data_IF_936531815533
#
_entry.id   IF_936531815533
#
_cell.length_a   1.000
_cell.length_b   1.000
_cell.length_c   1.000
_cell.angle_alpha   90.00
_cell.angle_beta   90.00
_cell.angle_gamma   90.00
#
_symmetry.space_group_name_H-M   'P 1'
#
loop_
_entity.id
_entity.type
_entity.pdbx_description
1 polymer ?
#
# COMPACT_ATOMS: atom_id res chain seq x y z
N UNK A 1 6.22 67.98 -23.38
CA UNK A 1 4.94 68.96 -23.35
C UNK A 1 3.79 68.70 -23.71
N UNK A 2 2.69 69.18 -22.73
CA UNK A 2 1.50 68.65 -22.76
C UNK A 2 0.75 69.92 -23.07
N UNK A 3 -0.29 69.34 -24.70
CA UNK A 3 -0.74 71.15 -24.92
C UNK A 3 -2.48 70.56 -24.46
N UNK A 4 -3.29 71.61 -24.18
CA UNK A 4 -4.41 71.54 -24.22
C UNK A 4 -5.71 72.18 -24.60
N UNK A 5 -6.53 71.11 -25.00
CA UNK A 5 -8.18 72.26 -24.95
C UNK A 5 -8.18 73.16 -25.78
N UNK A 6 -9.15 73.73 -26.58
CA UNK A 6 -11.08 73.61 -26.03
C UNK A 6 -12.02 73.54 -26.94
N UNK A 7 -12.98 72.95 -26.69
CA UNK A 7 -14.61 73.51 -26.64
C UNK A 7 -15.51 73.26 -27.56
N UNK A 8 -16.44 73.21 -27.85
CA UNK A 8 -18.20 73.46 -28.28
C UNK A 8 -18.64 72.25 -28.90
N UNK A 9 -20.03 72.57 -29.11
CA UNK A 9 -21.17 73.65 -27.99
C UNK A 9 -22.05 72.26 -27.82
N UNK A 10 -23.28 71.69 -26.70
CA UNK A 10 -24.82 73.16 -26.44
C UNK A 10 -25.75 72.65 -27.41
N UNK A 11 -26.54 72.38 -26.44
CA UNK A 11 -28.10 72.09 -26.64
C UNK A 11 -28.83 71.14 -25.57
N UNK A 12 -29.09 70.97 -24.66
CA UNK A 12 -30.96 71.75 -24.23
C UNK A 12 -31.87 71.14 -25.21
N UNK A 13 -33.02 70.61 -24.66
CA UNK A 13 -33.64 70.77 -23.88
C UNK A 13 -34.96 69.78 -23.67
N UNK A 14 -35.73 69.77 -22.12
CA UNK A 14 -36.67 68.69 -21.37
C UNK A 14 -36.73 67.14 -21.81
N UNK A 15 -37.42 66.62 -21.39
CA UNK A 15 -38.25 66.55 -19.90
C UNK A 15 -39.54 66.14 -20.23
N UNK A 16 -40.12 64.99 -19.33
CA UNK A 16 -41.65 64.20 -19.26
C UNK A 16 -41.15 62.89 -19.81
N UNK A 17 -41.33 61.76 -19.55
CA UNK A 17 -42.13 61.38 -18.16
C UNK A 17 -42.60 59.82 -17.97
N UNK A 18 -43.15 59.01 -16.91
CA UNK A 18 -43.96 58.18 -16.49
C UNK A 18 -44.17 56.40 -17.47
N UNK A 19 -43.84 55.92 -17.30
CA UNK A 19 -44.52 54.65 -16.85
C UNK A 19 -45.36 53.98 -18.06
N UNK A 20 -45.07 52.88 -18.73
CA UNK A 20 -45.18 51.65 -18.79
C UNK A 20 -44.17 50.57 -19.39
N UNK A 21 -43.51 49.36 -19.33
CA UNK A 21 -45.05 48.42 -18.84
C UNK A 21 -44.94 46.93 -19.80
N UNK A 22 -44.67 45.92 -19.46
CA UNK A 22 -44.07 44.62 -20.59
C UNK A 22 -43.38 43.85 -20.76
N UNK A 23 -42.97 42.70 -20.29
CA UNK A 23 -42.85 41.68 -20.80
C UNK A 23 -41.25 41.26 -21.30
N UNK A 24 -40.36 41.14 -21.25
CA UNK A 24 -39.31 39.75 -21.83
C UNK A 24 -38.46 38.56 -20.64
N UNK A 25 -39.27 37.60 -20.44
CA UNK A 25 -39.00 36.67 -19.85
C UNK A 25 -38.70 35.13 -19.58
N UNK A 26 -38.68 34.52 -20.77
CA UNK A 26 -38.90 33.00 -20.93
C UNK A 26 -38.01 32.53 -22.16
N UNK A 27 -37.42 32.21 -22.70
CA UNK A 27 -36.66 30.94 -23.22
C UNK A 27 -35.50 30.22 -23.34
N UNK A 28 -34.77 29.76 -22.04
CA UNK A 28 -33.63 29.32 -21.94
C UNK A 28 -33.44 28.09 -20.99
N UNK A 29 -34.23 27.42 -21.08
CA UNK A 29 -34.75 26.49 -19.82
C UNK A 29 -35.09 25.06 -20.21
N UNK A 30 -34.48 24.41 -21.64
CA UNK A 30 -34.40 23.48 -22.11
C UNK A 30 -33.41 22.85 -22.68
N UNK A 31 -32.36 22.08 -22.01
CA UNK A 31 -31.25 20.81 -22.74
C UNK A 31 -30.42 20.48 -21.84
N UNK A 32 -30.53 20.45 -20.51
CA UNK A 32 -29.65 20.15 -19.04
C UNK A 32 -30.26 18.63 -18.73
N UNK A 33 -31.23 17.75 -19.37
CA UNK A 33 -31.70 16.44 -18.71
C UNK A 33 -30.69 15.46 -19.61
N UNK A 34 -29.80 15.29 -19.73
CA UNK A 34 -28.60 14.63 -20.18
C UNK A 34 -27.44 14.00 -19.74
N UNK A 35 -28.04 13.49 -18.23
CA UNK A 35 -27.05 12.57 -17.89
C UNK A 35 -28.04 11.18 -16.77
N UNK A 36 -29.06 10.56 -17.28
CA UNK A 36 -29.54 9.11 -16.77
C UNK A 36 -28.64 8.20 -16.85
N UNK A 37 -27.58 8.30 -15.44
CA UNK A 37 -26.75 7.23 -15.20
C UNK A 37 -27.66 6.27 -14.62
N UNK A 38 -29.09 5.98 -14.61
CA UNK A 38 -29.44 4.76 -14.11
C UNK A 38 -28.94 3.09 -13.67
N UNK A 39 -27.97 3.07 -13.98
CA UNK A 39 -27.72 1.85 -13.00
C UNK A 39 -27.66 2.13 -11.70
N UNK A 40 -27.94 1.43 -11.12
CA UNK A 40 -27.30 1.57 -9.78
C UNK A 40 -25.75 0.61 -9.76
N UNK A 41 -24.90 1.14 -9.16
CA UNK A 41 -23.41 0.79 -9.16
C UNK A 41 -23.60 0.04 -7.92
N UNK A 42 -24.13 -1.45 -8.48
CA UNK A 42 -24.29 -2.22 -7.25
C UNK A 42 -22.64 -2.72 -6.59
N UNK A 43 -22.49 -2.33 -5.11
CA UNK A 43 -21.50 -2.52 -4.35
C UNK A 43 -20.89 -4.05 -4.49
N UNK A 44 -20.05 -4.15 -5.01
CA UNK A 44 -19.01 -5.07 -4.57
C UNK A 44 -19.13 -5.93 -3.47
N UNK A 45 -19.30 -6.71 -3.63
CA UNK A 45 -19.70 -7.72 -2.21
C UNK A 45 -18.49 -9.29 -2.22
N UNK A 46 -17.55 -9.01 -1.38
CA UNK A 46 -16.79 -10.17 -1.70
C UNK A 46 -17.24 -11.39 -1.22
N UNK A 47 -17.01 -12.06 -1.81
CA UNK A 47 -16.83 -13.98 -1.02
C UNK A 47 -15.81 -14.35 0.33
N UNK A 48 -14.67 -14.37 -0.21
CA UNK A 48 -13.27 -14.49 0.59
C UNK A 48 -12.60 -13.58 -0.37
N UNK A 49 -11.07 -13.88 1.23
CA UNK A 49 -9.98 -13.25 0.80
C UNK A 49 -9.11 -14.25 0.54
N UNK A 50 -7.98 -14.16 -0.18
CA UNK A 50 -6.61 -14.99 -0.14
C UNK A 50 -5.49 -13.78 -0.67
N UNK A 51 -4.70 -14.39 0.47
CA UNK A 51 -3.44 -13.57 0.55
C UNK A 51 -2.54 -14.15 0.34
N UNK A 52 -1.47 -13.81 -1.05
CA UNK A 52 -0.50 -14.70 -1.14
C UNK A 52 0.80 -13.70 -1.22
N UNK A 53 2.14 -14.31 -0.68
CA UNK A 53 3.18 -13.01 -0.28
C UNK A 53 4.22 -13.80 0.08
N UNK A 54 5.23 -13.04 0.72
CA UNK A 54 6.00 -12.97 1.84
C UNK A 54 5.68 -12.66 2.92
N UNK A 55 6.68 -12.75 3.77
CA UNK A 55 6.71 -12.66 5.61
C UNK A 55 5.78 -11.29 5.91
N UNK A 56 5.48 -10.27 4.86
CA UNK A 56 4.81 -8.81 5.20
C UNK A 56 3.76 -9.10 4.83
N UNK A 57 3.14 -10.45 4.66
CA UNK A 57 1.56 -10.82 4.53
C UNK A 57 1.19 -12.04 5.43
N UNK A 58 2.32 -12.50 5.80
CA UNK A 58 1.96 -13.63 6.73
C UNK A 58 1.22 -13.54 8.08
N UNK A 59 0.20 -13.81 8.19
CA UNK A 59 -0.07 -14.07 10.40
C UNK A 59 -0.32 -15.90 10.09
N UNK A 60 0.49 -15.65 11.29
CA UNK A 60 0.74 -17.30 11.71
C UNK A 60 -0.43 -18.17 12.69
N UNK A 61 -0.64 -19.38 12.77
CA UNK A 61 -1.84 -20.32 12.88
C UNK A 61 -1.82 -19.49 14.73
N UNK A 62 -1.17 -19.07 15.30
CA UNK A 62 -1.91 -18.17 16.45
C UNK A 62 -1.57 -16.79 16.32
N UNK A 63 -1.85 -15.93 14.94
CA UNK A 63 -2.12 -14.57 14.69
C UNK A 63 -0.79 -13.55 14.74
N UNK A 64 0.46 -14.28 15.50
CA UNK A 64 1.47 -13.49 15.43
C UNK A 64 1.89 -13.18 13.74
N UNK A 65 2.31 -11.86 13.93
CA UNK A 65 2.93 -11.29 12.85
C UNK A 65 4.44 -11.14 12.46
N UNK A 66 5.09 -11.17 11.67
CA UNK A 66 6.87 -10.85 11.19
C UNK A 66 7.01 -9.32 11.46
N UNK A 67 6.70 -8.73 12.50
CA UNK A 67 7.24 -7.24 13.16
C UNK A 67 6.50 -7.00 14.70
N UNK A 68 6.66 -6.13 14.91
CA UNK A 68 5.92 -5.69 16.28
C UNK A 68 4.71 -5.69 16.28
N UNK A 69 4.49 -6.85 17.32
CA UNK A 69 2.88 -7.79 18.09
C UNK A 69 2.60 -7.09 18.80
N UNK A 70 1.33 -6.27 18.96
CA UNK A 70 0.08 -5.81 19.61
C UNK A 70 -0.11 -6.91 21.07
N UNK A 71 0.06 -5.67 22.23
CA UNK A 71 -0.44 -5.96 22.98
C UNK A 71 -1.61 -5.50 24.10
N UNK A 72 -1.73 -5.96 24.61
CA UNK A 72 -3.00 -5.36 25.49
C UNK A 72 -2.77 -4.82 26.68
N UNK A 73 -2.70 -3.84 27.03
CA UNK A 73 -2.32 -3.59 28.30
C UNK A 73 -3.40 -2.87 29.07
N UNK A 74 -4.54 -2.48 28.76
CA UNK A 74 -5.91 -2.60 29.76
C UNK A 74 -6.30 -3.92 30.80
N UNK A 75 -5.71 -4.72 30.40
CA UNK A 75 -5.73 -5.57 31.60
C UNK A 75 -4.79 -5.99 32.66
N UNK A 76 -4.72 -6.39 33.54
CA UNK A 76 -3.31 -6.41 34.87
C UNK A 76 -2.04 -7.45 34.40
N UNK A 77 -2.45 -8.24 33.64
CA UNK A 77 -1.67 -8.99 33.04
C UNK A 77 -1.88 -8.27 31.18
N UNK A 78 -0.65 -8.02 30.40
CA UNK A 78 -0.35 -7.72 29.35
C UNK A 78 -0.61 -8.89 28.96
N UNK A 79 -1.44 -8.99 27.45
CA UNK A 79 -1.16 -9.97 26.44
C UNK A 79 -1.21 -9.91 25.45
N UNK A 80 -0.62 -10.86 24.69
CA UNK A 80 -0.76 -10.41 22.70
C UNK A 80 -2.30 -10.31 22.45
N UNK A 81 -2.07 -9.40 21.38
CA UNK A 81 -3.54 -9.29 20.79
C UNK A 81 -3.30 -9.02 19.15
N UNK A 82 -3.25 -10.31 18.38
CA UNK A 82 -3.30 -10.47 17.23
C UNK A 82 -4.17 -8.78 15.99
N UNK A 83 -5.15 -8.60 16.93
CA UNK A 83 -6.09 -6.89 17.03
C UNK A 83 -5.50 -6.03 16.50
N UNK A 84 -4.63 -5.72 17.60
CA UNK A 84 -3.63 -4.63 17.70
C UNK A 84 -2.44 -4.26 16.66
N UNK A 85 -1.96 -3.61 15.89
CA UNK A 85 -1.04 -2.96 15.21
C UNK A 85 -1.45 -4.03 13.99
N UNK A 86 -2.04 -4.08 13.53
CA UNK A 86 -2.23 -5.30 12.07
C UNK A 86 -1.35 -4.74 10.56
N UNK A 87 -1.38 -6.02 9.88
CA UNK A 87 -0.64 -5.75 8.31
C UNK A 87 -1.86 -5.71 7.81
N UNK A 88 -1.21 -5.08 6.54
CA UNK A 88 -2.26 -4.58 6.01
C UNK A 88 -3.38 -5.46 5.22
N UNK A 89 -3.16 -7.02 5.37
CA UNK A 89 -3.89 -7.37 4.52
C UNK A 89 -5.40 -7.67 6.08
N UNK A 90 -4.90 -7.71 7.01
CA UNK A 90 -6.31 -7.55 7.78
C UNK A 90 -7.15 -6.36 7.79
N UNK A 91 -6.35 -5.32 7.63
CA UNK A 91 -7.44 -4.08 7.05
C UNK A 91 -7.79 -4.37 6.07
N UNK A 92 -7.90 -4.75 4.64
CA UNK A 92 -8.10 -5.05 3.75
C UNK A 92 -9.38 -5.97 3.96
N UNK A 93 -8.68 -7.44 4.68
CA UNK A 93 -10.42 -8.15 5.55
C UNK A 93 -11.13 -7.32 6.29
N UNK A 94 -10.95 -6.36 7.13
CA UNK A 94 -11.69 -5.73 8.03
C UNK A 94 -12.63 -5.07 7.06
N UNK A 95 -12.37 -4.04 6.42
CA UNK A 95 -12.81 -3.10 5.46
C UNK A 95 -14.02 -4.10 4.68
N UNK A 96 -13.24 -5.36 3.94
CA UNK A 96 -14.56 -5.52 3.29
C UNK A 96 -15.33 -7.05 4.06
N UNK A 97 -15.69 -6.41 5.45
CA UNK A 97 -16.67 -7.64 6.40
C UNK A 97 -15.96 -9.05 6.32
N UNK A 98 -14.85 -8.91 5.47
CA UNK A 98 -13.98 -10.79 5.64
C UNK A 98 -12.87 -10.68 7.02
N UNK A 99 -12.84 -12.29 7.32
CA UNK A 99 -12.19 -12.57 9.11
C UNK A 99 -11.09 -13.78 8.41
N UNK A 100 -9.72 -13.43 8.90
CA UNK A 100 -9.06 -14.47 9.21
C UNK A 100 -9.13 -15.42 10.55
N UNK A 101 -8.88 -16.82 10.47
CA UNK A 101 -8.98 -17.76 11.11
C UNK A 101 -8.04 -17.50 12.51
N UNK A 102 -6.92 -17.23 12.13
CA UNK A 102 -5.79 -16.64 12.92
C UNK A 102 -6.00 -15.45 13.76
N UNK A 103 -6.89 -14.70 13.58
CA UNK A 103 -7.07 -13.47 14.19
C UNK A 103 -8.62 -13.33 14.62
N UNK A 104 -9.30 -14.12 15.05
CA UNK A 104 -10.53 -14.09 14.93
C UNK A 104 -11.46 -12.90 15.56
N UNK A 105 -10.53 -12.08 16.76
CA UNK A 105 -10.87 -11.41 17.71
C UNK A 105 -11.55 -11.29 18.58
N UNK A 106 -12.58 -10.69 19.23
CA UNK A 106 -13.73 -11.13 20.57
C UNK A 106 -14.68 -11.55 19.83
N UNK A 107 -14.83 -12.64 18.68
CA UNK A 107 -16.07 -12.83 17.75
C UNK A 107 -15.84 -14.34 17.61
N UNK A 108 -17.92 -14.61 17.83
CA UNK A 108 -17.65 -16.35 18.61
C UNK A 108 -17.95 -16.94 16.80
N UNK A 109 -17.64 -16.45 15.75
CA UNK A 109 -18.02 -16.69 14.32
C UNK A 109 -16.96 -17.83 14.10
N UNK A 110 -17.43 -19.15 13.79
CA UNK A 110 -16.76 -20.00 13.51
C UNK A 110 -16.32 -20.07 11.82
N UNK A 111 -16.89 -19.27 10.79
CA UNK A 111 -16.67 -19.06 9.55
C UNK A 111 -16.03 -17.85 9.20
N UNK A 112 -14.80 -18.50 8.59
CA UNK A 112 -13.71 -17.85 8.17
C UNK A 112 -13.81 -17.47 6.89
N UNK A 113 -13.47 -16.51 5.98
CA UNK A 113 -13.58 -15.99 4.99
C UNK A 113 -12.04 -15.12 4.06
N UNK A 114 -10.98 -15.55 5.19
CA UNK A 114 -9.95 -14.76 4.95
C UNK A 114 -8.95 -15.49 4.81
N UNK A 115 -7.82 -15.88 3.97
CA UNK A 115 -7.24 -16.97 3.61
C UNK A 115 -5.30 -16.52 3.62
N UNK A 116 -4.81 -16.68 4.49
CA UNK A 116 -3.28 -16.68 4.17
C UNK A 116 -2.44 -17.79 3.56
N UNK A 117 -2.29 -17.46 2.62
CA UNK A 117 -0.91 -18.50 1.33
C UNK A 117 0.68 -17.90 1.28
N UNK A 118 0.50 -16.47 1.87
CA UNK A 118 2.21 -16.39 2.62
C UNK A 118 3.04 -17.23 3.21
N UNK A 119 4.47 -16.65 2.92
CA UNK A 119 5.12 -17.48 3.50
C UNK A 119 6.41 -16.94 4.03
N UNK A 120 7.22 -17.30 4.80
CA UNK A 120 9.09 -16.76 5.42
C UNK A 120 9.97 -16.97 4.21
N UNK A 121 10.22 -15.96 3.46
CA UNK A 121 11.38 -16.30 2.72
C UNK A 121 10.74 -16.33 1.05
N UNK A 122 9.30 -16.22 0.95
CA UNK A 122 8.51 -15.85 -0.40
C UNK A 122 9.40 -15.50 -1.18
N UNK A 123 9.57 -15.70 -2.72
CA UNK A 123 10.15 -15.07 -3.68
C UNK A 123 8.94 -14.65 -4.79
N UNK A 124 9.20 -14.11 -5.77
CA UNK A 124 8.19 -14.21 -6.66
C UNK A 124 8.11 -15.69 -6.99
N UNK A 125 8.71 -16.79 -7.48
CA UNK A 125 8.22 -18.00 -8.08
C UNK A 125 7.60 -18.79 -7.02
N UNK A 126 7.65 -18.30 -5.51
CA UNK A 126 6.99 -19.10 -4.70
C UNK A 126 5.60 -18.60 -4.66
N UNK A 127 5.07 -17.31 -4.66
CA UNK A 127 3.55 -16.75 -4.96
C UNK A 127 3.15 -17.11 -6.37
N UNK A 128 4.20 -17.40 -7.40
CA UNK A 128 3.48 -18.28 -8.94
C UNK A 128 2.80 -19.09 -8.49
N UNK A 129 3.74 -20.06 -7.76
CA UNK A 129 3.56 -21.86 -7.36
C UNK A 129 2.15 -21.65 -6.15
N UNK A 130 2.17 -20.48 -5.35
CA UNK A 130 1.10 -20.72 -4.66
C UNK A 130 -0.15 -20.46 -4.80
N UNK A 131 -0.61 -19.85 -6.17
CA UNK A 131 -1.08 -19.29 -6.63
C UNK A 131 -1.94 -20.36 -7.94
N UNK A 132 -0.71 -20.73 -8.20
CA UNK A 132 -1.33 -22.13 -9.08
C UNK A 132 -1.91 -23.20 -7.69
N UNK A 133 -1.51 -23.58 -7.36
CA UNK A 133 -1.57 -24.42 -5.86
C UNK A 133 -3.54 -23.83 -5.46
N UNK A 134 -3.67 -22.18 -5.54
CA UNK A 134 -4.97 -22.29 -5.10
C UNK A 134 -6.03 -21.87 -6.62
N UNK A 135 -5.35 -22.06 -7.85
CA UNK A 135 -6.31 -21.68 -9.14
C UNK A 135 -7.41 -22.17 -9.04
N UNK A 136 -7.58 -23.72 -8.63
CA UNK A 136 -8.96 -24.47 -8.81
C UNK A 136 -10.13 -23.53 -7.70
N UNK A 137 -9.66 -23.16 -6.46
CA UNK A 137 -10.47 -22.91 -5.22
C UNK A 137 -10.76 -21.50 -5.21
N UNK A 138 -10.11 -20.18 -6.54
CA UNK A 138 -10.41 -19.11 -6.68
C UNK A 138 -11.93 -19.12 -7.61
N UNK A 139 -12.59 -18.02 -7.38
CA UNK A 139 -13.86 -17.96 -8.31
C UNK A 139 -14.51 -16.39 -8.08
N UNK A 140 -15.30 -16.39 -8.96
CA UNK A 140 -15.63 -15.00 -9.06
C UNK A 140 -16.23 -14.39 -7.97
N UNK A 141 -16.29 -12.71 -7.90
CA UNK A 141 -15.91 -12.04 -6.32
C UNK A 141 -15.26 -12.55 -5.02
N UNK A 142 -14.45 -13.45 -5.28
CA UNK A 142 -12.99 -13.53 -4.33
C UNK A 142 -12.04 -12.14 -4.71
N UNK A 143 -11.17 -11.80 -3.41
CA UNK A 143 -10.80 -10.70 -3.37
C UNK A 143 -9.18 -11.02 -3.29
N UNK A 144 -8.26 -10.88 -4.41
CA UNK A 144 -6.71 -11.86 -4.26
C UNK A 144 -5.75 -10.59 -3.76
N UNK A 145 -5.14 -10.79 -2.78
CA UNK A 145 -4.10 -10.01 -2.55
C UNK A 145 -2.64 -10.41 -2.42
N UNK A 146 -1.97 -9.57 -3.16
CA UNK A 146 -0.63 -10.25 -3.18
C UNK A 146 0.43 -8.80 -3.17
N UNK A 147 1.20 -9.35 -2.40
CA UNK A 147 3.04 -8.41 -2.08
C UNK A 147 4.06 -9.45 -1.68
N UNK A 148 4.90 -9.25 -2.53
CA UNK A 148 6.29 -10.02 -2.51
C UNK A 148 7.31 -9.13 -3.82
N UNK A 149 8.45 -9.74 -3.27
CA UNK A 149 9.44 -9.30 -4.16
C UNK A 149 10.95 -8.89 -3.15
N UNK A 150 10.44 -8.58 -1.84
CA UNK A 150 11.72 -8.22 -0.90
C UNK A 150 12.53 -9.56 -0.82
N UNK A 151 12.20 -10.30 -0.45
CA UNK A 151 13.30 -12.04 -0.80
C UNK A 151 13.98 -11.83 -2.04
N UNK A 152 13.07 -11.40 -3.20
CA UNK A 152 14.34 -11.57 -5.16
C UNK A 152 14.98 -10.09 -4.48
N UNK A 153 14.90 -9.00 -4.29
CA UNK A 153 15.76 -7.90 -4.39
C UNK A 153 17.18 -8.63 -2.93
N UNK A 154 17.26 -8.95 -2.03
CA UNK A 154 17.92 -9.94 -1.40
C UNK A 154 18.58 -10.73 -2.10
N UNK A 155 17.92 -11.79 -2.61
CA UNK A 155 18.75 -12.96 -3.51
C UNK A 155 19.56 -12.26 -4.56
N UNK A 156 19.10 -11.26 -5.41
CA UNK A 156 19.81 -11.02 -6.74
C UNK A 156 20.91 -10.09 -6.05
N UNK A 157 20.65 -9.24 -5.06
CA UNK A 157 21.98 -8.72 -4.31
C UNK A 157 22.76 -9.31 -4.07
N UNK A 158 22.33 -10.93 -3.27
CA UNK A 158 23.23 -11.95 -2.55
C UNK A 158 24.26 -12.71 -4.32
N UNK A 159 23.57 -12.57 -5.15
CA UNK A 159 24.22 -13.18 -6.41
C UNK A 159 25.44 -12.04 -6.67
N UNK A 160 25.18 -11.16 -6.49
CA UNK A 160 25.63 -9.79 -7.16
C UNK A 160 27.16 -9.78 -6.60
N UNK A 161 26.79 -10.06 -5.22
CA UNK A 161 27.80 -9.99 -4.03
C UNK A 161 28.70 -11.42 -4.76
N UNK A 162 28.15 -12.16 -4.25
CA UNK A 162 28.88 -13.76 -4.90
C UNK A 162 29.44 -13.36 -6.33
N UNK A 163 29.31 -12.55 -7.43
CA UNK A 163 30.10 -12.40 -8.79
C UNK A 163 28.76 -13.47 -9.80
N UNK A 164 27.79 -13.72 -8.94
CA UNK A 164 27.31 -14.86 -10.24
C UNK A 164 26.37 -13.69 -11.26
N UNK A 165 26.00 -12.77 -10.90
CA UNK A 165 25.33 -11.90 -11.59
C UNK A 165 26.39 -10.60 -11.42
N UNK A 166 26.64 -9.64 -12.70
CA UNK A 166 26.44 -8.19 -12.58
C UNK A 166 25.36 -7.30 -12.17
N UNK A 167 25.47 -6.28 -11.33
CA UNK A 167 24.33 -5.42 -11.14
C UNK A 167 23.50 -5.19 -12.41
N UNK A 168 23.99 -4.46 -13.16
CA UNK A 168 22.97 -4.76 -14.70
C UNK A 168 22.19 -6.06 -14.76
N UNK A 169 22.77 -7.38 -14.62
CA UNK A 169 22.09 -8.42 -14.87
C UNK A 169 21.04 -8.52 -13.35
N UNK A 170 21.16 -8.03 -12.45
CA UNK A 170 19.94 -8.32 -11.40
C UNK A 170 19.36 -7.36 -11.95
N UNK A 171 19.14 -5.90 -12.07
CA UNK A 171 18.53 -5.28 -12.27
C UNK A 171 17.13 -5.29 -13.23
N UNK A 172 17.91 -6.13 -14.39
CA UNK A 172 17.22 -7.00 -15.46
C UNK A 172 15.95 -7.94 -15.10
N UNK A 173 16.70 -9.15 -14.53
CA UNK A 173 16.02 -10.10 -14.20
C UNK A 173 15.24 -9.54 -12.45
N UNK A 174 15.36 -8.30 -11.71
CA UNK A 174 14.38 -8.25 -11.06
C UNK A 174 12.73 -7.41 -11.78
N UNK A 175 13.31 -6.79 -12.56
CA UNK A 175 12.09 -6.24 -13.66
C UNK A 175 11.76 -7.76 -13.95
N UNK A 176 12.22 -8.49 -14.46
CA UNK A 176 11.85 -9.30 -15.10
C UNK A 176 10.73 -10.36 -14.48
N UNK A 177 11.24 -10.71 -12.88
CA UNK A 177 10.76 -10.64 -11.43
C UNK A 177 8.84 -9.81 -11.17
N UNK A 178 9.47 -8.65 -11.36
CA UNK A 178 7.86 -7.92 -10.93
C UNK A 178 6.98 -7.80 -12.15
N UNK A 179 7.30 -8.33 -13.69
CA UNK A 179 6.36 -8.40 -14.90
C UNK A 179 5.68 -10.00 -14.42
N UNK A 180 6.51 -10.57 -13.97
CA UNK A 180 6.04 -11.82 -13.54
C UNK A 180 4.40 -11.92 -12.66
N UNK A 181 5.08 -11.15 -11.30
CA UNK A 181 3.80 -10.62 -10.87
C UNK A 181 2.46 -9.70 -10.95
N UNK A 182 2.75 -9.09 -12.14
CA UNK A 182 2.34 -8.20 -13.16
C UNK A 182 1.17 -9.08 -14.15
N UNK A 183 1.96 -9.73 -14.72
CA UNK A 183 1.31 -11.21 -15.39
C UNK A 183 0.54 -12.45 -14.73
N UNK A 184 0.29 -12.57 -13.56
CA UNK A 184 -1.08 -13.33 -12.83
C UNK A 184 -1.86 -12.23 -12.27
N UNK A 185 -2.29 -11.36 -12.71
CA UNK A 185 -3.03 -10.27 -12.50
C UNK A 185 -4.45 -10.25 -13.39
N UNK A 186 -4.12 -10.44 -15.10
CA UNK A 186 -5.02 -10.43 -15.61
C UNK A 186 -6.15 -11.96 -15.87
N UNK A 187 -5.73 -13.19 -15.99
CA UNK A 187 -6.20 -14.45 -15.33
C UNK A 187 -6.96 -14.22 -14.34
N UNK A 188 -6.96 -13.70 -13.14
CA UNK A 188 -7.79 -13.68 -12.09
C UNK A 188 -9.04 -12.50 -12.19
N UNK A 189 -8.88 -11.62 -13.03
CA UNK A 189 -9.92 -10.56 -13.41
C UNK A 189 -10.67 -11.33 -14.42
N UNK A 190 -9.87 -12.32 -15.23
CA UNK A 190 -10.87 -12.94 -16.13
C UNK A 190 -12.04 -13.76 -15.42
N UNK A 191 -11.48 -14.23 -14.46
CA UNK A 191 -12.36 -15.20 -13.39
C UNK A 191 -13.46 -14.27 -12.78
N UNK A 192 -13.44 -13.16 -12.82
CA UNK A 192 -14.36 -12.27 -11.61
C UNK A 192 -13.43 -11.63 -10.33
N UNK A 193 -12.51 -12.14 -10.45
CA UNK A 193 -11.58 -11.56 -9.05
C UNK A 193 -11.06 -10.29 -9.15
N UNK A 194 -11.55 -10.16 -7.93
CA UNK A 194 -11.13 -8.65 -7.70
C UNK A 194 -9.10 -8.35 -6.75
N UNK A 195 -8.64 -7.78 -7.28
CA UNK A 195 -7.18 -8.09 -6.80
C UNK A 195 -6.63 -6.79 -6.46
N UNK A 196 -5.96 -6.95 -5.16
CA UNK A 196 -5.11 -5.82 -4.97
C UNK A 196 -4.29 -6.06 -4.89
N UNK A 197 -2.93 -5.01 -4.94
CA UNK A 197 -1.04 -5.28 -5.12
C UNK A 197 -0.24 -4.56 -5.03
N UNK A 198 0.70 -4.77 -4.06
CA UNK A 198 1.06 -4.21 -2.81
C UNK A 198 2.99 -4.29 -3.55
N UNK A 199 3.69 -3.49 -4.03
CA UNK A 199 4.88 -3.58 -4.46
C UNK A 199 5.47 -3.99 -3.03
N UNK A 200 7.10 -4.36 -3.34
CA UNK A 200 7.47 -4.57 -2.32
C UNK A 200 8.26 -3.38 -1.37
N UNK A 201 8.80 -2.83 -0.22
CA UNK A 201 9.29 -2.15 0.13
C UNK A 201 10.69 -1.75 -0.40
N UNK A 202 10.88 -0.63 -0.24
CA UNK A 202 12.34 0.09 -0.88
C UNK A 202 13.47 -0.77 0.19
N UNK A 203 14.65 -1.27 -0.47
CA UNK A 203 15.30 -2.29 0.40
C UNK A 203 16.63 -1.30 0.40
N UNK A 204 16.87 -0.39 -0.47
CA UNK A 204 18.22 0.22 -0.86
C UNK A 204 18.14 1.46 0.96
N UNK A 205 17.11 1.80 1.35
CA UNK A 205 17.12 2.42 2.76
C UNK A 205 16.44 1.56 3.36
N UNK A 206 16.91 -0.09 3.76
CA UNK A 206 16.78 -0.55 4.95
C UNK A 206 17.97 -1.09 6.02
N UNK A 207 18.40 -0.93 6.67
CA UNK A 207 19.31 -0.62 7.73
C UNK A 207 20.20 -2.41 7.29
N UNK A 208 19.97 -3.28 6.80
CA UNK A 208 20.53 -3.80 6.27
C UNK A 208 21.37 -4.05 4.79
N UNK A 209 20.68 -3.00 4.02
CA UNK A 209 21.46 -1.88 2.98
C UNK A 209 22.44 -1.00 3.33
N UNK A 210 22.06 -0.52 4.40
CA UNK A 210 23.21 0.72 4.89
C UNK A 210 24.12 -0.06 5.61
N UNK A 211 24.25 -0.86 6.39
CA UNK A 211 25.45 -1.35 6.82
C UNK A 211 25.86 -1.68 5.97
N UNK A 212 26.07 -2.24 4.60
CA UNK A 212 26.72 -2.84 3.59
C UNK A 212 27.56 -1.25 3.21
N UNK A 213 27.11 0.06 3.52
CA UNK A 213 27.75 0.81 2.66
C UNK A 213 27.19 1.73 1.65
N UNK A 214 27.23 2.86 1.67
CA UNK A 214 26.60 3.56 0.20
C UNK A 214 26.30 2.83 -0.76
N UNK A 215 27.51 2.66 -1.42
CA UNK A 215 27.35 2.10 -2.74
C UNK A 215 26.57 0.52 -2.70
N UNK A 216 26.52 -0.27 -1.74
CA UNK A 216 26.02 -1.12 -2.16
C UNK A 216 24.05 -1.35 -1.79
N UNK A 217 23.75 -0.21 -0.82
CA UNK A 217 22.43 0.67 -0.69
C UNK A 217 22.19 0.83 -1.48
N UNK A 218 22.68 1.37 -2.58
CA UNK A 218 22.37 2.67 -3.34
C UNK A 218 21.92 1.05 -4.49
N UNK A 219 23.07 0.10 -4.97
CA UNK A 219 22.75 -0.97 -5.72
C UNK A 219 21.78 -2.12 -5.21
N UNK A 220 21.03 -1.92 -4.16
CA UNK A 220 20.25 -2.61 -3.50
C UNK A 220 18.90 -1.90 -4.23
N UNK A 221 19.06 -0.58 -4.17
CA UNK A 221 18.07 0.30 -4.13
C UNK A 221 17.84 0.38 -5.67
N UNK A 222 18.77 0.20 -7.10
CA UNK A 222 18.35 0.18 -8.35
C UNK A 222 17.48 -1.40 -8.30
N UNK A 223 17.89 -2.58 -7.75
CA UNK A 223 17.23 -3.87 -7.86
C UNK A 223 15.95 -3.68 -7.50
N UNK A 224 15.52 -2.67 -6.61
CA UNK A 224 14.23 -2.64 -5.54
C UNK A 224 13.44 -1.43 -6.46
N UNK A 225 13.90 -0.87 -7.40
CA UNK A 225 13.22 -0.30 -7.95
C UNK A 225 13.15 -0.76 -9.40
N UNK A 226 14.00 -1.32 -9.94
CA UNK A 226 13.65 -2.45 -11.22
C UNK A 226 12.63 -3.77 -10.76
N UNK A 227 12.34 -4.26 -9.87
CA UNK A 227 11.23 -4.87 -9.66
C UNK A 227 10.26 -4.38 -9.36
N UNK A 228 10.02 -2.88 -8.16
CA UNK A 228 9.10 -2.34 -8.25
C UNK A 228 8.50 -1.95 -9.32
N UNK A 229 8.60 -1.43 -9.99
CA UNK A 229 8.74 -0.74 -11.64
C UNK A 229 7.82 -1.74 -12.68
N UNK A 230 8.79 -3.30 -12.49
CA UNK A 230 8.21 -4.47 -13.55
C UNK A 230 6.85 -4.42 -12.72
N UNK A 231 6.12 -4.55 -11.70
CA UNK A 231 4.77 -4.70 -10.79
C UNK A 231 3.82 -3.39 -11.59
N UNK A 232 4.57 -2.08 -10.80
CA UNK A 232 3.66 -1.05 -10.87
C UNK A 232 3.20 -0.53 -12.52
N UNK A 233 3.92 -0.59 -13.44
CA UNK A 233 4.13 -0.20 -14.55
C UNK A 233 2.88 -0.88 -15.31
N UNK A 234 2.99 -2.26 -15.25
CA UNK A 234 2.26 -3.16 -15.75
C UNK A 234 0.68 -3.13 -14.97
N UNK A 235 1.10 -3.37 -13.90
CA UNK A 235 -0.47 -3.38 -13.06
C UNK A 235 -1.23 -1.78 -13.56
N UNK A 236 -0.35 -0.63 -13.27
CA UNK A 236 -1.14 0.51 -13.44
C UNK A 236 -1.63 0.93 -14.65
N UNK A 237 -1.57 -0.32 -15.62
CA UNK A 237 -2.43 0.07 -17.35
C UNK A 237 -3.32 -0.73 -17.01
N UNK A 238 -3.97 -1.71 -15.79
CA UNK A 238 -5.16 -1.93 -16.05
C UNK A 238 -5.98 -1.22 -14.79
N UNK A 239 -7.63 -2.10 -15.47
CA UNK A 239 -8.83 -1.08 -15.17
C UNK A 239 -8.74 -1.38 -13.25
N UNK A 240 -8.45 -0.23 -12.50
CA UNK A 240 -8.83 0.27 -11.35
C UNK A 240 -10.15 0.11 -10.51
N UNK A 241 -10.72 -0.23 -11.33
CA UNK A 241 -12.41 -0.87 -10.64
C UNK A 241 -12.10 -2.69 -10.75
N UNK A 242 -11.02 -3.47 -10.78
CA UNK A 242 -10.84 -4.36 -11.29
C UNK A 242 -9.25 -4.65 -10.63
N UNK A 243 -8.47 -4.14 -10.33
CA UNK A 243 -7.59 -4.27 -9.58
C UNK A 243 -6.72 -2.84 -8.54
N UNK A 244 -6.49 -2.89 -7.88
CA UNK A 244 -5.81 -1.80 -6.66
C UNK A 244 -4.47 -1.79 -6.87
N UNK A 245 -3.64 -0.69 -6.95
CA UNK A 245 -2.38 -0.86 -6.62
C UNK A 245 -1.66 -0.18 -5.29
N UNK A 246 -1.27 -0.33 -4.20
CA UNK A 246 -0.42 0.35 -3.48
C UNK A 246 1.18 0.32 -3.32
N UNK A 247 1.65 1.74 -3.32
CA UNK A 247 3.30 1.74 -3.98
C UNK A 247 4.11 0.98 -2.78
N UNK A 248 4.42 0.14 -2.17
CA UNK A 248 5.32 -0.25 -0.81
C UNK A 248 6.57 0.70 -1.16
N UNK A 249 7.38 0.88 -2.67
CA UNK A 249 8.26 1.12 -2.66
C UNK A 249 8.47 3.03 -2.07
N UNK A 250 7.43 3.90 -1.90
CA UNK A 250 6.85 5.18 -1.92
C UNK A 250 6.70 5.17 -0.35
N UNK A 251 6.35 4.45 0.38
CA UNK A 251 6.15 4.40 2.05
C UNK A 251 7.63 4.51 2.72
N UNK A 252 8.19 3.30 2.32
CA UNK A 252 9.51 3.70 2.50
C UNK A 252 10.42 4.83 2.21
N UNK A 253 10.61 5.43 0.93
CA UNK A 253 11.20 6.72 0.37
C UNK A 253 10.58 7.50 1.04
N UNK A 254 9.17 8.00 1.21
CA UNK A 254 8.44 9.23 1.77
C UNK A 254 8.48 9.38 4.18
N UNK A 255 9.10 8.08 4.15
CA UNK A 255 9.35 8.22 5.26
C UNK A 255 11.09 8.39 5.58
N UNK A 256 12.21 8.31 4.83
CA UNK A 256 13.63 8.37 4.71
C UNK A 256 13.71 9.37 3.95
N UNK A 257 13.76 10.02 2.63
CA UNK A 257 13.55 10.94 1.47
C UNK A 257 12.09 12.02 1.82
N UNK A 258 10.92 11.53 1.73
CA UNK A 258 9.89 12.39 1.90
C UNK A 258 9.68 13.45 2.56
N UNK A 259 8.27 13.57 2.78
CA UNK A 259 7.50 14.28 3.52
C UNK A 259 7.59 14.04 5.12
N UNK A 260 8.09 12.75 5.53
CA UNK A 260 7.93 11.95 6.79
C UNK A 260 9.01 12.36 7.39
N UNK A 261 10.26 12.90 6.78
CA UNK A 261 11.76 12.91 6.90
C UNK A 261 11.41 13.87 8.25
N UNK A 262 12.64 13.87 9.23
CA UNK A 262 12.47 14.92 10.37
C UNK A 262 11.13 14.39 11.36
N UNK A 263 10.05 13.36 10.77
CA UNK A 263 9.33 13.59 11.91
C UNK A 263 9.76 12.55 13.63
N UNK A 264 10.57 13.16 13.68
CA UNK A 264 11.22 11.99 14.79
C UNK A 264 11.11 10.72 14.52
N UNK A 265 11.17 9.94 13.63
CA UNK A 265 10.97 8.07 13.09
C UNK A 265 12.45 8.19 12.84
N UNK A 266 12.81 7.03 13.68
CA UNK A 266 13.95 6.42 13.13
C UNK A 266 13.73 5.87 12.26
N UNK A 267 14.33 5.90 11.11
CA UNK A 267 14.63 4.79 9.77
C UNK A 267 16.07 4.31 9.69
N UNK A 268 16.69 4.18 10.10
CA UNK A 268 18.42 3.02 10.52
C UNK A 268 18.46 2.49 10.72
N UNK A 269 17.18 2.24 12.13
CA UNK A 269 17.69 0.58 12.80
C UNK A 269 16.49 0.20 13.48
N UNK A 270 16.69 -0.99 13.65
CA UNK A 270 15.56 -1.93 13.97
C UNK A 270 15.03 -1.70 15.41
N UNK A 271 13.71 -1.47 15.26
CA UNK A 271 12.82 -1.57 16.47
C UNK A 271 13.18 -2.99 17.21
N UNK A 272 13.14 -4.43 16.74
CA UNK A 272 12.99 -5.66 17.43
C UNK A 272 14.32 -5.55 17.34
N UNK A 273 14.84 -6.67 18.60
CA UNK A 273 15.97 -7.58 18.87
C UNK A 273 16.69 -8.40 18.30
N UNK A 274 15.35 -9.27 17.98
CA UNK A 274 14.97 -10.57 16.95
C UNK A 274 15.41 -10.01 15.69
N UNK A 275 15.83 -11.16 14.62
CA UNK A 275 15.50 -10.28 13.07
C UNK A 275 15.17 -12.11 12.26
N UNK A 276 14.65 -12.27 11.24
CA UNK A 276 14.68 -13.22 10.03
C UNK A 276 13.42 -14.00 10.98
N UNK A 277 13.54 -15.56 11.25
CA UNK A 277 12.61 -16.42 11.54
C UNK A 277 12.47 -16.06 12.62
N UNK A 278 12.98 -15.58 13.74
CA UNK A 278 12.76 -15.40 14.87
C UNK A 278 11.86 -13.57 15.18
N UNK A 279 11.83 -12.90 14.05
CA UNK A 279 11.52 -11.42 14.35
C UNK A 279 9.37 -12.28 14.18
N UNK A 280 9.28 -13.49 13.99
CA UNK A 280 7.45 -13.86 14.67
C UNK A 280 7.54 -13.42 15.82
N UNK A 281 6.66 -12.85 16.33
CA UNK A 281 6.12 -12.55 17.71
C UNK A 281 7.16 -11.68 18.52
N UNK A 282 7.78 -10.97 18.07
CA UNK A 282 8.20 -9.79 18.72
C UNK A 282 7.60 -9.21 19.56
N UNK A 283 7.31 -9.33 20.52
CA UNK A 283 6.56 -8.06 21.59
C UNK A 283 7.08 -7.08 22.20
N UNK A 284 6.41 -5.79 23.23
CA UNK A 284 6.68 -5.13 23.83
C UNK A 284 8.12 -4.98 24.55
N UNK A 285 8.29 -6.48 25.01
CA UNK A 285 9.81 -6.53 26.07
C UNK A 285 11.09 -6.85 25.08
N UNK A 286 10.54 -7.26 23.79
CA UNK A 286 11.30 -7.03 22.11
C UNK A 286 12.00 -6.29 21.95
N UNK A 287 11.32 -5.20 21.76
CA UNK A 287 12.04 -3.88 21.74
C UNK A 287 13.19 -3.45 22.00
N UNK A 288 14.01 -2.31 20.91
CA UNK A 288 15.57 -2.36 21.40
C UNK A 288 15.05 -1.12 22.74
N UNK A 289 15.94 -0.87 23.72
CA UNK A 289 15.89 -0.33 24.64
C UNK A 289 16.23 1.17 24.22
N UNK A 290 15.97 2.27 24.94
CA UNK A 290 16.84 3.52 24.93
C UNK A 290 17.91 3.52 25.05
N UNK A 291 19.16 4.47 24.38
CA UNK A 291 20.48 4.98 25.05
C UNK A 291 19.97 5.90 25.30
N UNK A 292 21.77 6.36 24.97
CA UNK A 292 22.14 7.91 25.61
C UNK A 292 21.65 8.41 24.77
N UNK A 293 21.50 8.43 23.38
CA UNK A 293 21.21 9.18 22.25
C UNK A 293 20.00 8.71 21.01
N UNK A 294 19.59 7.58 21.56
CA UNK A 294 18.09 7.09 21.14
C UNK A 294 16.81 6.83 21.84
N UNK A 295 16.16 7.28 21.69
CA UNK A 295 15.07 6.98 22.30
C UNK A 295 14.74 5.11 21.85
N UNK A 296 13.60 4.66 23.16
CA UNK A 296 13.23 3.31 22.98
C UNK A 296 12.40 2.79 22.06
N UNK A 297 12.40 2.18 20.93
CA UNK A 297 11.83 1.59 19.76
C UNK A 297 10.12 1.05 20.38
N UNK A 298 8.96 2.06 19.74
CA UNK A 298 7.88 1.45 19.85
C UNK A 298 7.45 1.12 17.98
N UNK A 299 6.29 0.91 17.89
CA UNK A 299 5.79 0.81 16.95
C UNK A 299 5.06 1.66 15.74
N UNK A 300 5.41 3.06 16.71
CA UNK A 300 5.08 4.02 15.50
C UNK A 300 5.97 5.34 15.52
N UNK A 301 7.31 4.94 16.31
CA UNK A 301 8.27 5.65 16.04
C UNK A 301 9.58 5.18 15.41
N UNK A 302 9.57 4.18 15.07
CA UNK A 302 10.27 3.46 14.23
C UNK A 302 9.69 2.41 12.74
N UNK A 303 10.66 3.20 11.67
CA UNK A 303 9.69 2.03 10.48
C UNK A 303 10.16 1.28 10.21
N UNK A 304 11.47 0.33 10.10
CA UNK A 304 11.68 -1.04 10.07
C UNK A 304 11.29 -2.22 11.56
N UNK A 305 11.13 -2.91 11.77
CA UNK A 305 10.92 -4.21 12.68
C UNK A 305 12.20 -4.88 12.81
N UNK A 306 12.45 -5.13 12.00
CA UNK A 306 14.04 -5.76 11.92
C UNK A 306 15.43 -5.07 10.57
N UNK A 307 15.79 -5.80 10.43
CA UNK A 307 17.09 -4.88 9.88
C UNK A 307 16.73 -5.26 8.15
N UNK A 308 15.53 -5.68 8.14
CA UNK A 308 14.61 -5.99 6.39
C UNK A 308 13.56 -6.02 6.00
N UNK A 309 12.75 -5.89 7.23
CA UNK A 309 11.41 -6.11 7.36
C UNK A 309 10.87 -4.51 7.92
N UNK A 310 9.85 -3.67 6.91
CA UNK A 310 9.96 -2.53 7.56
C UNK A 310 8.19 -2.88 8.64
N UNK A 311 8.35 -2.14 9.47
CA UNK A 311 7.27 -2.51 10.62
C UNK A 311 5.74 -1.82 10.59
N UNK A 312 5.25 -1.70 11.87
CA UNK A 312 3.65 -1.44 11.81
C UNK A 312 3.51 0.45 11.01
N UNK A 313 4.53 1.28 10.84
CA UNK A 313 4.40 2.50 10.28
C UNK A 313 4.30 2.23 8.44
N UNK A 314 4.91 1.18 8.22
CA UNK A 314 4.45 0.56 6.56
C UNK A 314 3.25 0.41 6.64
N UNK A 315 3.14 -0.93 7.45
CA UNK A 315 1.49 -1.51 7.42
C UNK A 315 0.21 -0.23 7.35
N UNK A 316 0.41 0.59 8.24
CA UNK A 316 -0.60 1.49 8.42
C UNK A 316 -0.71 2.36 7.38
N UNK A 317 0.36 2.76 6.44
CA UNK A 317 0.56 3.74 5.65
C UNK A 317 -0.18 3.14 4.36
N UNK A 318 0.41 1.97 4.15
CA UNK A 318 0.00 0.71 2.64
C UNK A 318 -1.50 0.63 3.26
N UNK A 319 -2.02 0.48 4.36
CA UNK A 319 -3.92 0.45 4.80
C UNK A 319 -4.20 1.46 4.22
N UNK A 320 -4.10 2.56 4.98
CA UNK A 320 -4.56 3.81 4.71
C UNK A 320 -4.53 4.04 3.02
N UNK A 321 -3.87 4.13 2.33
CA UNK A 321 -3.87 3.97 0.45
C UNK A 321 -4.91 3.22 0.32
N UNK A 322 -4.89 1.81 0.58
CA UNK A 322 -5.55 0.81 0.05
C UNK A 322 -7.24 1.50 0.47
N UNK A 323 -7.51 1.71 1.85
CA UNK A 323 -8.78 1.84 2.43
C UNK A 323 -9.56 2.79 1.74
N UNK A 324 -8.24 3.85 0.99
CA UNK A 324 -8.94 5.18 -0.09
C UNK A 324 -9.76 4.24 -0.99
N UNK A 325 -9.30 3.40 -1.66
CA UNK A 325 -9.16 2.83 -3.17
C UNK A 325 -9.99 1.80 -2.86
N UNK A 326 -10.49 1.17 -2.10
CA UNK A 326 -11.15 0.11 -1.94
C UNK A 326 -12.85 0.11 -2.18
N UNK A 327 -13.08 1.74 -1.98
CA UNK A 327 -14.41 2.57 -2.49
C UNK A 327 -15.11 2.25 -3.79
N UNK A 328 -13.83 2.04 -4.59
CA UNK A 328 -13.59 1.72 -6.43
C UNK A 328 -14.28 0.13 -6.98
N UNK A 329 -14.40 -0.88 -6.00
CA UNK A 329 -14.60 -2.03 -6.20
C UNK A 329 -15.94 -1.78 -6.20
#
# INVERSE_FOLDING_TARGET
>A
MIDFKPITRLRTFFGLGLARGAAALGLAAALLAGCGGSSQVERFVPHHLHVFGDELTVLDATGHRYGINGVNTSTTTPAFDCTLLPIWPQVVAAALGLKFEQCPGATTTTTFTAFGHGAYGATVATVEAQLDAQAAVLVANDVVAIQVGMNDVIELYTQVVAGTLTQAQAEVEAAARGNRVAARVPPLIDKGVKVVVVSPPYLGNSPWALAQGTTAAAAIGQISDALGAGITLAVGQLDARDVILANGSDVVDNYVNGSNNGSGINVTVAACKQTGTALLGCLSNDLVAATTTTAAATSTTYLWADSQRPGYLFHSTVSSSLLSLLNFF
#
